data_IF_914248545983
#
_entry.id   IF_914248545983
#
_cell.length_a   1.000
_cell.length_b   1.000
_cell.length_c   1.000
_cell.angle_alpha   90.00
_cell.angle_beta   90.00
_cell.angle_gamma   90.00
#
_symmetry.space_group_name_H-M   'P 1'
#
loop_
_entity.id
_entity.type
_entity.pdbx_description
1 polymer ?
#
# COMPACT_ATOMS: atom_id res chain seq x y z
N UNK A 1 17.52 -3.15 -3.44
CA UNK A 1 16.54 -2.69 -2.10
C UNK A 1 17.18 -1.35 -1.92
N UNK A 2 16.00 -0.84 -1.91
CA UNK A 2 16.36 1.10 -2.34
C UNK A 2 15.57 2.11 -0.75
N UNK A 3 14.95 1.08 0.05
CA UNK A 3 14.72 1.56 1.03
C UNK A 3 13.75 0.38 2.00
N UNK A 4 13.35 0.94 3.12
CA UNK A 4 12.41 -0.09 4.40
C UNK A 4 11.32 0.88 4.91
N UNK A 5 9.96 0.10 5.12
CA UNK A 5 8.63 0.93 5.90
C UNK A 5 9.21 0.88 7.21
N UNK A 6 9.43 1.55 7.55
CA UNK A 6 9.95 2.03 9.02
C UNK A 6 8.50 2.34 10.27
N UNK A 7 7.63 3.10 9.64
CA UNK A 7 6.13 2.91 10.55
C UNK A 7 4.84 2.78 9.26
N UNK A 8 3.84 2.25 9.98
CA UNK A 8 2.38 1.88 9.18
C UNK A 8 2.67 0.47 9.03
N UNK A 9 3.21 -0.53 9.07
CA UNK A 9 3.54 -1.82 8.40
C UNK A 9 1.49 -2.65 8.41
N UNK A 10 1.23 -2.00 10.19
CA UNK A 10 -0.04 -2.81 9.69
C UNK A 10 -0.86 -2.10 8.85
N UNK A 11 -0.69 -1.05 8.14
CA UNK A 11 -1.65 -0.48 6.78
C UNK A 11 -1.36 -1.13 5.95
N UNK A 12 0.24 -1.42 6.21
CA UNK A 12 0.71 -2.63 4.40
C UNK A 12 -0.25 -3.88 4.34
N UNK A 13 0.16 -4.40 5.52
CA UNK A 13 -1.18 -5.76 5.74
C UNK A 13 -2.70 -5.54 5.76
N UNK A 14 -3.09 -4.66 5.97
CA UNK A 14 -4.87 -4.29 5.71
C UNK A 14 -4.95 -4.15 3.77
N UNK A 15 -4.04 -3.55 3.47
CA UNK A 15 -3.79 -3.44 1.70
C UNK A 15 -3.21 -4.60 1.48
N UNK A 16 -2.70 -5.40 1.67
CA UNK A 16 -2.51 -6.89 1.10
C UNK A 16 -4.16 -7.62 1.43
N UNK A 17 -4.51 -8.08 2.43
CA UNK A 17 -5.80 -8.56 2.58
C UNK A 17 -6.61 -8.06 2.04
N UNK A 18 -7.04 -6.56 1.20
CA UNK A 18 -7.95 -6.33 0.18
C UNK A 18 -8.43 -7.20 -0.55
N UNK A 19 -9.95 -7.67 -1.11
CA UNK A 19 -10.49 -8.47 -1.86
C UNK A 19 -9.51 -7.79 -3.79
N UNK A 20 -9.79 -9.10 -3.99
CA UNK A 20 -8.66 -9.19 -5.61
C UNK A 20 -9.48 -9.33 -6.19
N UNK A 21 -9.54 -9.08 -7.70
CA UNK A 21 -10.24 -9.94 -9.06
C UNK A 21 -9.16 -10.47 -9.54
N UNK A 22 -9.67 -10.76 -10.87
CA UNK A 22 -8.61 -11.69 -11.38
C UNK A 22 -7.13 -10.65 -11.81
N UNK A 23 -6.23 -11.47 -11.70
CA UNK A 23 -4.83 -10.84 -11.53
C UNK A 23 -4.48 -10.20 -10.83
N UNK A 24 -4.94 -10.40 -9.74
CA UNK A 24 -4.77 -9.31 -8.41
C UNK A 24 -5.03 -8.21 -8.11
N UNK A 25 -5.45 -7.76 -8.79
CA UNK A 25 -6.15 -6.63 -8.94
C UNK A 25 -7.23 -5.92 -7.62
N UNK A 26 -7.00 -5.24 -7.04
CA UNK A 26 -7.75 -4.66 -5.75
C UNK A 26 -9.50 -4.77 -6.23
N UNK A 27 -10.15 -5.22 -5.98
CA UNK A 27 -11.78 -4.95 -6.45
C UNK A 27 -12.07 -3.02 -6.32
N UNK A 28 -11.09 -2.73 -5.37
CA UNK A 28 -11.56 -0.68 -5.15
C UNK A 28 -10.06 -0.27 -5.12
N UNK A 29 -9.59 0.72 -5.94
CA UNK A 29 -8.59 1.38 -6.26
C UNK A 29 -8.55 1.48 -4.39
N UNK A 30 -6.84 1.32 -4.09
CA UNK A 30 -5.78 2.26 -3.24
C UNK A 30 -5.32 2.91 -4.03
N UNK A 31 -5.01 4.19 -3.43
CA UNK A 31 -4.46 5.18 -3.75
C UNK A 31 -3.41 5.93 -3.09
N UNK A 32 -2.63 6.57 -3.55
CA UNK A 32 -1.45 7.68 -2.82
C UNK A 32 -2.18 9.03 -2.85
N UNK A 33 -2.71 9.03 -1.85
CA UNK A 33 -3.44 10.72 -1.76
C UNK A 33 -2.48 11.56 -1.96
N UNK A 34 -1.17 11.99 -0.92
CA UNK A 34 -0.44 12.75 -0.85
C UNK A 34 0.39 11.92 -0.92
N UNK A 35 2.22 12.64 -1.01
CA UNK A 35 3.47 12.47 -1.08
C UNK A 35 4.42 13.45 -0.52
N UNK A 36 4.97 13.40 0.99
CA UNK A 36 6.10 14.14 1.05
C UNK A 36 7.51 14.04 1.69
N UNK A 37 8.02 14.60 0.72
CA UNK A 37 9.63 14.15 0.93
C UNK A 37 10.42 14.64 2.04
N UNK A 38 10.64 14.19 2.94
CA UNK A 38 11.27 14.46 4.13
C UNK A 38 12.80 15.01 3.91
N UNK A 39 13.38 16.38 4.50
CA UNK A 39 14.85 16.67 3.67
C UNK A 39 15.65 16.23 4.98
#
# INVERSE_FOLDING_TARGET
>A
VFGEVVEGIEIIDKIAAVQTAKGDRPLEDVKIISISVVK
#
